data_IF_986892041928
#
_entry.id   IF_986892041928
#
_cell.length_a   1.000
_cell.length_b   1.000
_cell.length_c   1.000
_cell.angle_alpha   90.00
_cell.angle_beta   90.00
_cell.angle_gamma   90.00
#
_symmetry.space_group_name_H-M   'P 1'
#
loop_
_entity.id
_entity.type
_entity.pdbx_description
1 polymer ?
#
# COMPACT_ATOMS: atom_id res chain seq x y z
N UNK A 1 -6.80 15.31 -9.91
CA UNK A 1 -7.03 14.09 -9.12
C UNK A 1 -5.99 13.72 -8.72
N UNK A 2 -5.21 13.60 -7.21
CA UNK A 2 -4.04 12.98 -7.17
C UNK A 2 -4.01 11.36 -7.52
N UNK A 3 -3.37 10.48 -8.16
CA UNK A 3 -3.24 9.47 -9.00
C UNK A 3 -3.03 8.32 -7.36
N UNK A 4 -3.06 9.41 -6.30
CA UNK A 4 -3.00 8.28 -4.92
C UNK A 4 -3.76 8.66 -3.56
N UNK A 5 -4.06 7.79 -3.12
CA UNK A 5 -4.64 8.15 -1.93
C UNK A 5 -3.22 7.65 -0.57
N UNK A 6 -3.30 8.88 0.37
CA UNK A 6 -2.67 8.72 1.48
C UNK A 6 -3.10 7.79 2.80
N UNK A 7 -2.90 6.52 2.90
CA UNK A 7 -2.95 5.83 3.77
C UNK A 7 -2.58 6.11 5.29
N UNK A 8 -2.90 6.00 6.63
CA UNK A 8 -2.10 6.02 7.34
C UNK A 8 -2.23 4.55 8.19
N UNK A 9 -0.45 3.90 8.19
CA UNK A 9 -0.62 2.81 8.66
C UNK A 9 -1.20 2.50 10.40
N UNK A 10 -2.25 1.54 10.69
CA UNK A 10 -2.69 1.38 11.99
C UNK A 10 -1.69 0.20 12.56
N UNK A 11 -2.22 0.24 13.89
CA UNK A 11 -2.06 -1.12 14.62
C UNK A 11 -2.49 -2.23 14.15
N UNK A 12 -1.72 -3.17 13.89
CA UNK A 12 -1.95 -4.89 12.72
C UNK A 12 -2.32 -4.54 11.47
N UNK A 13 -2.12 -3.64 11.24
CA UNK A 13 -1.93 -3.79 9.43
C UNK A 13 -1.06 -4.28 8.99
N UNK A 14 -1.22 -5.13 7.88
CA UNK A 14 0.06 -5.34 6.85
C UNK A 14 0.08 -4.83 5.49
N UNK A 15 1.05 -4.40 5.01
CA UNK A 15 1.20 -4.54 3.54
C UNK A 15 0.11 -5.12 2.80
N UNK A 16 0.01 -6.72 2.96
CA UNK A 16 -1.03 -7.33 2.59
C UNK A 16 -2.47 -7.45 2.56
N UNK A 17 -2.72 -6.95 3.88
CA UNK A 17 -4.21 -6.36 4.33
C UNK A 17 -4.60 -4.93 3.69
N UNK A 18 -3.55 -4.70 3.21
CA UNK A 18 -3.82 -2.83 2.80
C UNK A 18 -3.71 -3.03 1.35
N UNK A 19 -3.03 -4.03 0.45
CA UNK A 19 -2.93 -4.39 -0.91
C UNK A 19 -4.63 -4.69 -1.20
N UNK A 20 -4.97 -6.12 -0.33
CA UNK A 20 -6.15 -6.33 -0.42
C UNK A 20 -7.58 -5.69 -0.35
N UNK A 21 -7.13 -4.51 0.67
CA UNK A 21 -8.21 -3.52 0.63
C UNK A 21 -8.33 -2.70 -0.22
N UNK A 22 -7.57 -2.26 -1.23
CA UNK A 22 -7.37 -1.12 -1.52
C UNK A 22 -6.93 -1.51 -3.18
N UNK A 23 -6.26 -2.60 -3.40
CA UNK A 23 -6.67 -3.01 -4.59
C UNK A 23 -7.96 -3.20 -5.43
N UNK A 24 -8.00 -2.94 -7.00
CA UNK A 24 -9.21 -2.61 -7.69
C UNK A 24 -9.67 -4.18 -8.12
N UNK A 25 -10.46 -4.30 -8.74
CA UNK A 25 -10.56 -5.76 -9.28
C UNK A 25 -10.60 -5.47 -10.41
N UNK A 26 -9.34 -6.66 -10.59
CA UNK A 26 -8.77 -6.97 -11.84
C UNK A 26 -7.58 -6.73 -11.84
N UNK A 27 -6.92 -6.10 -10.99
CA UNK A 27 -5.43 -5.22 -10.85
C UNK A 27 -4.49 -6.95 -10.09
N UNK A 28 -3.66 -7.67 -10.56
CA UNK A 28 -2.48 -8.32 -9.96
C UNK A 28 -1.92 -7.92 -8.56
N UNK A 29 -2.46 -9.10 -7.40
CA UNK A 29 -2.36 -8.05 -6.38
C UNK A 29 -0.13 -8.48 -6.11
N UNK A 30 0.46 -8.84 -6.30
CA UNK A 30 2.05 -8.75 -6.96
C UNK A 30 2.48 -7.57 -7.44
N UNK A 31 2.08 -7.04 -8.44
CA UNK A 31 2.13 -5.58 -9.33
C UNK A 31 1.40 -5.00 -8.52
N UNK A 32 0.37 -5.18 -7.61
CA UNK A 32 -0.28 -3.58 -6.42
C UNK A 32 0.51 -3.57 -5.67
N UNK A 33 1.03 -4.75 -5.29
CA UNK A 33 1.93 -4.09 -3.96
C UNK A 33 3.71 -4.03 -4.13
N UNK A 34 3.71 -4.35 -5.28
CA UNK A 34 5.03 -3.87 -5.88
C UNK A 34 5.09 -2.46 -5.84
N UNK A 35 4.18 -2.23 -6.72
CA UNK A 35 3.56 -0.06 -6.87
C UNK A 35 3.68 0.73 -5.60
N UNK A 36 3.11 -0.20 -4.53
CA UNK A 36 2.85 0.43 -3.37
C UNK A 36 4.12 1.00 -2.59
N UNK A 37 5.19 -0.45 -2.49
CA UNK A 37 6.29 -0.71 -2.48
C UNK A 37 7.22 0.31 -2.97
N UNK A 38 7.56 0.32 -3.86
CA UNK A 38 8.12 1.53 -4.88
C UNK A 38 7.86 2.78 -4.96
N UNK A 39 6.54 3.44 -4.67
CA UNK A 39 6.50 4.74 -5.02
C UNK A 39 6.27 5.09 -2.76
N UNK A 40 6.37 4.74 -2.01
CA UNK A 40 6.80 4.82 -0.88
C UNK A 40 8.14 4.27 -0.48
N UNK A 41 9.18 3.81 -1.08
CA UNK A 41 10.57 3.54 -1.01
C UNK A 41 10.44 2.33 0.32
N UNK A 42 9.74 1.46 0.25
CA UNK A 42 9.68 0.24 1.43
C UNK A 42 10.42 -0.36 0.84
N UNK A 43 11.94 -0.43 1.78
CA UNK A 43 12.67 -1.73 1.78
C UNK A 43 12.39 -2.92 2.03
N UNK A 44 11.52 -3.31 3.00
CA UNK A 44 11.01 -4.04 3.86
C UNK A 44 9.63 -4.16 3.78
N UNK A 45 8.66 -5.13 3.24
CA UNK A 45 7.39 -5.34 3.25
C UNK A 45 6.54 -5.55 4.44
N UNK A 46 7.36 -6.18 5.13
CA UNK A 46 7.35 -6.88 6.72
C UNK A 46 7.09 -5.68 7.77
N UNK A 47 8.00 -4.89 7.19
CA UNK A 47 8.10 -3.36 8.47
C UNK A 47 7.60 -2.43 8.17
N UNK A 48 6.17 -2.02 8.23
CA UNK A 48 5.41 -1.28 8.34
C UNK A 48 5.38 -1.00 9.63
N UNK A 49 5.37 0.49 10.03
CA UNK A 49 5.96 1.01 10.76
C UNK A 49 4.11 1.50 11.18
N UNK A 50 3.44 1.84 12.41
CA UNK A 50 2.15 2.36 12.85
C UNK A 50 2.48 4.01 12.94
N UNK A 51 1.27 4.52 11.83
CA UNK A 51 1.13 5.98 12.09
C UNK A 51 2.82 6.15 10.97
N UNK A 52 2.75 5.26 10.13
CA UNK A 52 3.33 5.71 8.42
C UNK A 52 2.34 6.14 7.84
N UNK A 53 2.67 7.32 7.02
CA UNK A 53 1.78 7.57 5.83
C UNK A 53 2.24 6.95 4.83
N UNK A 54 1.17 5.98 3.56
CA UNK A 54 1.40 5.33 2.40
C UNK A 54 0.62 5.62 1.45
N UNK A 55 1.60 5.99 0.31
CA UNK A 55 0.96 6.39 -0.74
C UNK A 55 0.51 4.71 -1.42
N UNK A 56 -0.99 4.90 -1.63
CA UNK A 56 -2.03 4.11 -1.99
C UNK A 56 -2.32 4.51 -3.80
N UNK A 57 -2.07 3.57 -5.02
CA UNK A 57 -2.31 4.03 -6.15
C UNK A 57 -3.83 3.52 -6.06
N UNK A 58 -4.75 4.61 -7.00
CA UNK A 58 -6.13 4.62 -7.00
C UNK A 58 -6.26 3.90 -8.61
N UNK A 59 -5.50 3.47 -9.34
CA UNK A 59 -6.10 2.74 -10.52
C UNK A 59 -5.70 1.58 -10.59
#
# INVERSE_FOLDING_TARGET
>A
PAPYIEYTVEPGDTLVAIVSRFRPDGADFEDFAARIIDINDIDDPGSLSVGQVLLIPDE
#
